data_IF_557376762982
#
_entry.id   IF_557376762982
#
_cell.length_a   1.000
_cell.length_b   1.000
_cell.length_c   1.000
_cell.angle_alpha   90.00
_cell.angle_beta   90.00
_cell.angle_gamma   90.00
#
_symmetry.space_group_name_H-M   'P 1'
#
loop_
_entity.id
_entity.type
_entity.pdbx_description
1 polymer ?
#
# COMPACT_ATOMS: atom_id res chain seq x y z
N UNK A 1 4.20 2.37 -20.39
CA UNK A 1 3.52 2.89 -18.83
C UNK A 1 2.56 2.38 -18.66
N UNK A 2 2.26 1.04 -18.64
CA UNK A 2 0.55 0.52 -18.06
C UNK A 2 0.12 1.76 -17.26
N UNK A 3 -0.95 1.80 -17.39
CA UNK A 3 -1.74 3.11 -17.24
C UNK A 3 -2.23 2.84 -15.79
N UNK A 4 -1.37 2.87 -14.77
CA UNK A 4 -1.82 2.35 -13.23
C UNK A 4 -3.45 3.04 -12.95
N UNK A 5 -3.42 4.33 -12.96
CA UNK A 5 -4.52 5.13 -13.02
C UNK A 5 -6.08 4.04 -13.44
N UNK A 6 -6.12 4.34 -14.60
CA UNK A 6 -7.07 3.86 -15.37
C UNK A 6 -7.21 1.92 -14.87
N UNK A 7 -6.13 1.88 -14.85
CA UNK A 7 -6.84 -0.06 -14.00
C UNK A 7 -7.64 0.34 -12.34
N UNK A 8 -6.48 0.97 -11.42
CA UNK A 8 -7.51 1.92 -10.33
C UNK A 8 -8.63 2.03 -10.10
N UNK A 9 -9.01 2.74 -10.98
CA UNK A 9 -10.60 3.49 -11.23
C UNK A 9 -11.06 2.36 -12.19
N UNK A 10 -11.34 1.68 -12.88
CA UNK A 10 -11.77 0.84 -13.78
C UNK A 10 -12.53 -0.45 -12.41
N UNK A 11 -11.55 -0.98 -11.77
CA UNK A 11 -11.26 -1.81 -10.49
C UNK A 11 -12.60 -1.37 -9.39
N UNK A 12 -11.96 -0.44 -9.19
CA UNK A 12 -12.69 0.64 -7.84
C UNK A 12 -14.24 0.68 -8.52
N UNK A 13 -14.75 1.15 -9.45
CA UNK A 13 -15.69 0.78 -10.27
C UNK A 13 -16.52 -0.22 -10.23
N UNK A 14 -16.12 -1.35 -10.43
CA UNK A 14 -16.73 -2.89 -10.68
C UNK A 14 -16.66 -2.97 -9.33
N UNK A 15 -16.11 -3.03 -8.38
CA UNK A 15 -16.24 -3.59 -6.80
C UNK A 15 -17.32 -2.62 -6.37
N UNK A 16 -16.88 -1.14 -6.38
CA UNK A 16 -18.05 -0.59 -5.92
C UNK A 16 -19.58 -0.64 -6.12
N UNK A 17 -19.79 -1.05 -7.66
CA UNK A 17 -20.68 -1.41 -8.29
C UNK A 17 -21.72 -2.94 -7.68
N UNK A 18 -20.42 -3.66 -7.36
CA UNK A 18 -20.79 -5.08 -6.83
C UNK A 18 -21.27 -5.27 -5.32
N UNK A 19 -20.73 -4.59 -4.38
CA UNK A 19 -20.48 -4.20 -3.21
C UNK A 19 -21.91 -3.12 -2.34
N UNK A 20 -21.64 -2.65 -3.52
CA UNK A 20 -22.89 -0.91 -3.53
C UNK A 20 -22.54 -0.48 -1.95
N UNK A 21 -20.87 0.13 -2.18
CA UNK A 21 -20.29 0.74 -1.31
C UNK A 21 -19.30 1.52 -1.73
N UNK A 22 -18.52 2.47 -1.91
CA UNK A 22 -17.26 3.23 -1.56
C UNK A 22 -15.82 2.40 -1.78
N UNK A 23 -15.49 2.44 -2.39
CA UNK A 23 -14.47 1.53 -2.69
C UNK A 23 -12.95 2.41 -3.40
N UNK A 24 -11.85 2.78 -2.69
CA UNK A 24 -10.48 3.03 -3.50
C UNK A 24 -9.52 1.81 -3.91
N UNK A 25 -9.13 1.82 -4.52
CA UNK A 25 -8.51 0.77 -5.25
C UNK A 25 -7.16 1.25 -5.40
N UNK A 26 -5.79 0.58 -4.48
CA UNK A 26 -4.62 0.95 -4.78
C UNK A 26 -3.37 0.00 -5.43
N UNK A 27 -3.07 0.31 -6.75
CA UNK A 27 -1.86 -0.63 -7.19
C UNK A 27 -0.20 -0.49 -6.22
N UNK A 28 -0.31 -1.82 -5.52
CA UNK A 28 1.18 -1.21 -4.57
C UNK A 28 2.30 -1.65 -4.99
N UNK A 29 2.58 -2.25 -6.31
CA UNK A 29 3.64 -1.91 -7.10
C UNK A 29 4.18 -0.62 -7.22
N UNK A 30 3.25 0.37 -7.43
CA UNK A 30 3.94 1.59 -7.56
C UNK A 30 3.90 3.30 -6.60
N UNK A 31 3.05 2.11 -5.86
CA UNK A 31 2.81 3.10 -4.25
C UNK A 31 4.06 3.34 -3.59
N UNK A 32 4.07 4.78 -2.39
CA UNK A 32 5.16 5.19 -1.72
C UNK A 32 5.23 3.79 -0.77
N UNK A 33 6.17 3.38 -0.19
CA UNK A 33 6.66 3.08 1.16
C UNK A 33 6.00 2.50 2.33
N UNK A 34 5.78 3.91 2.83
CA UNK A 34 4.80 4.05 3.76
C UNK A 34 3.36 3.67 3.42
N UNK A 35 3.01 3.56 2.78
CA UNK A 35 1.56 2.98 2.05
C UNK A 35 1.54 1.72 2.07
N UNK A 36 2.86 0.69 1.12
CA UNK A 36 2.74 -0.51 1.12
C UNK A 36 2.49 -0.73 2.66
N UNK A 37 3.50 -0.19 3.67
CA UNK A 37 4.20 -0.77 5.25
C UNK A 37 2.48 -0.63 5.64
N UNK A 38 1.76 0.25 6.00
CA UNK A 38 0.20 0.29 6.56
C UNK A 38 -0.69 -0.54 5.75
N UNK A 39 -0.75 -0.96 4.41
CA UNK A 39 -1.21 -2.15 3.58
C UNK A 39 -0.80 -3.32 4.78
N UNK A 40 0.12 -3.98 4.84
CA UNK A 40 0.89 -5.14 4.89
C UNK A 40 0.45 -5.55 6.33
N UNK A 41 -0.36 -4.62 7.18
CA UNK A 41 -0.88 -4.78 8.66
C UNK A 41 -2.21 -4.50 8.76
N UNK A 42 -2.66 -4.45 7.26
CA UNK A 42 -4.14 -4.66 6.94
C UNK A 42 -5.00 -6.42 6.94
N UNK A 43 -5.95 -5.97 6.34
CA UNK A 43 -6.78 -7.67 6.23
C UNK A 43 -6.54 -8.17 5.00
N UNK A 44 -5.78 -9.36 4.51
CA UNK A 44 -5.92 -10.18 3.61
C UNK A 44 -6.91 -10.57 3.25
N UNK A 45 -8.11 -9.95 2.70
CA UNK A 45 -8.48 -10.87 1.37
C UNK A 45 -8.69 -11.51 0.75
N UNK A 46 -7.62 -11.64 0.09
CA UNK A 46 -7.33 -13.06 -1.17
C UNK A 46 -6.11 -12.91 -1.38
N UNK A 47 -5.05 -14.07 -1.52
CA UNK A 47 -3.67 -14.09 -2.16
C UNK A 47 -3.65 -14.87 -3.18
N UNK A 48 -3.57 -15.00 -4.24
CA UNK A 48 -2.95 -15.96 -5.36
C UNK A 48 -1.72 -17.05 -5.31
N UNK A 49 -0.58 -16.28 -4.31
CA UNK A 49 0.46 -16.81 -4.35
C UNK A 49 1.14 -16.14 -2.86
N UNK A 50 1.01 -16.83 -1.59
CA UNK A 50 1.75 -16.85 -0.55
C UNK A 50 3.48 -16.02 -0.89
N UNK A 51 3.92 -17.41 -1.73
CA UNK A 51 5.23 -16.92 -1.98
C UNK A 51 5.75 -15.70 -2.08
N UNK A 52 5.13 -15.11 -3.60
CA UNK A 52 4.84 -13.93 -3.61
C UNK A 52 5.01 -12.42 -2.49
N UNK A 53 3.67 -13.05 -1.46
CA UNK A 53 2.96 -11.92 -1.29
C UNK A 53 4.13 -12.10 -0.06
N UNK A 54 4.83 -12.90 0.59
CA UNK A 54 5.79 -12.66 2.09
C UNK A 54 7.09 -12.64 1.39
N UNK A 55 7.41 -12.48 0.50
CA UNK A 55 8.59 -11.75 -0.35
C UNK A 55 8.30 -10.02 -0.34
N UNK A 56 7.32 -9.63 -0.56
CA UNK A 56 6.42 -8.63 -0.59
C UNK A 56 6.68 -8.03 0.90
N UNK A 57 5.90 -8.71 1.59
CA UNK A 57 5.83 -8.27 2.96
C UNK A 57 7.37 -8.22 3.28
N UNK A 58 8.59 -9.26 3.47
CA UNK A 58 9.82 -9.00 4.23
C UNK A 58 10.38 -8.04 2.93
N UNK A 59 10.81 -7.59 2.34
CA UNK A 59 10.85 -6.54 1.42
C UNK A 59 10.41 -5.28 2.11
N UNK A 60 9.37 -4.99 2.37
CA UNK A 60 8.51 -3.82 2.74
C UNK A 60 8.82 -3.54 4.25
N UNK A 61 8.98 -4.51 5.15
CA UNK A 61 9.44 -4.86 6.38
C UNK A 61 10.82 -3.92 6.69
N UNK A 62 11.70 -4.54 5.70
CA UNK A 62 13.15 -4.50 5.39
C UNK A 62 13.15 -2.86 5.29
N UNK A 63 12.70 -2.59 3.95
CA UNK A 63 12.95 -1.29 3.61
C UNK A 63 12.70 0.04 4.84
N UNK A 64 11.21 -0.20 5.51
CA UNK A 64 10.02 0.53 6.17
C UNK A 64 11.11 0.88 7.55
N UNK A 65 11.65 -0.14 8.11
CA UNK A 65 12.80 -0.60 9.11
C UNK A 65 13.88 0.40 9.52
N UNK A 66 14.37 0.68 7.67
CA UNK A 66 15.81 1.76 7.53
C UNK A 66 15.20 2.85 7.52
N UNK A 67 14.26 3.10 6.90
CA UNK A 67 13.53 4.91 6.86
C UNK A 67 13.11 5.03 8.46
N UNK A 68 12.32 4.09 8.68
CA UNK A 68 11.52 4.52 10.18
C UNK A 68 12.36 5.50 11.15
N UNK A 69 13.83 5.53 11.02
CA UNK A 69 14.44 6.41 12.43
C UNK A 69 14.31 8.04 11.73
N UNK A 70 14.56 7.88 10.30
CA UNK A 70 14.32 9.32 9.84
C UNK A 70 13.10 9.62 9.50
N UNK A 71 12.32 8.82 9.64
CA UNK A 71 10.96 9.33 9.32
C UNK A 71 10.13 10.31 10.68
N UNK A 72 10.79 9.33 11.81
CA UNK A 72 10.47 10.26 13.27
C UNK A 72 11.00 10.89 13.33
N UNK A 73 12.67 11.36 12.79
CA UNK A 73 13.19 12.75 12.92
C UNK A 73 12.47 13.77 12.71
N UNK A 74 12.01 13.16 11.49
CA UNK A 74 11.20 14.84 10.35
C UNK A 74 9.80 14.72 10.95
N UNK A 75 9.62 13.95 12.07
CA UNK A 75 7.95 14.45 12.44
C UNK A 75 8.22 15.28 13.24
N UNK A 76 8.94 15.00 14.09
CA UNK A 76 9.46 15.81 15.40
C UNK A 76 10.11 17.27 14.94
N UNK A 77 11.08 17.18 13.93
CA UNK A 77 11.29 18.92 13.58
C UNK A 77 10.53 19.40 13.04
N UNK A 78 9.10 18.63 12.54
CA UNK A 78 7.93 19.59 11.82
C UNK A 78 6.68 20.03 12.76
N UNK A 79 6.77 19.23 14.02
CA UNK A 79 5.96 19.19 15.35
C UNK A 79 6.67 20.19 15.88
N UNK A 80 7.87 20.31 16.19
CA UNK A 80 8.57 21.90 16.99
C UNK A 80 8.58 22.99 16.32
N UNK A 81 8.47 23.05 14.97
CA UNK A 81 8.12 24.21 14.40
C UNK A 81 6.33 24.87 14.40
#
# INVERSE_FOLDING_TARGET
MEDFLDYELKLSAEIEKAVRLPVDVRVLNSAPLSFKYKTIKGELLTSKNEEIRFRFIERILMEYLDFKPIEEKIIEEILAA
#
